data_IF_946267044321
#
_entry.id   IF_946267044321
#
_cell.length_a   1.000
_cell.length_b   1.000
_cell.length_c   1.000
_cell.angle_alpha   90.00
_cell.angle_beta   90.00
_cell.angle_gamma   90.00
#
_symmetry.space_group_name_H-M   'P 1'
#
loop_
_entity.id
_entity.type
_entity.pdbx_description
1 polymer ?
#
# COMPACT_ATOMS: atom_id res chain seq x y z
N UNK A 1 -32.23 10.24 -9.03
CA UNK A 1 -30.95 11.00 -8.14
C UNK A 1 -30.41 10.20 -8.82
N UNK A 2 -29.21 10.76 -9.28
CA UNK A 2 -27.80 10.18 -9.72
C UNK A 2 -26.78 10.12 -8.73
N UNK A 3 -26.77 9.01 -7.79
CA UNK A 3 -25.26 8.81 -7.01
C UNK A 3 -24.37 8.14 -7.75
N UNK A 4 -22.87 9.27 -8.19
CA UNK A 4 -22.19 9.20 -8.94
C UNK A 4 -20.94 8.44 -7.78
N UNK A 5 -20.82 7.01 -7.66
CA UNK A 5 -19.66 7.01 -6.47
C UNK A 5 -18.30 6.81 -7.90
N UNK A 6 -17.62 7.93 -7.85
CA UNK A 6 -15.93 7.98 -8.30
C UNK A 6 -15.10 7.05 -7.76
N UNK A 7 -15.00 5.74 -7.81
CA UNK A 7 -14.20 5.07 -7.86
C UNK A 7 -12.45 5.53 -8.53
N UNK A 8 -11.57 6.11 -7.99
CA UNK A 8 -9.97 6.48 -8.49
C UNK A 8 -9.11 5.46 -8.25
N UNK A 9 -9.13 4.67 -9.21
CA UNK A 9 -7.68 3.27 -8.56
C UNK A 9 -6.89 3.70 -9.36
N UNK A 10 -5.30 3.78 -8.96
CA UNK A 10 -3.90 4.12 -9.24
C UNK A 10 -3.22 2.60 -9.25
N UNK A 11 -2.69 1.67 -10.03
CA UNK A 11 -1.40 0.69 -9.34
C UNK A 11 -0.65 1.12 -10.04
N UNK A 12 0.86 1.33 -9.43
CA UNK A 12 2.05 1.43 -10.09
C UNK A 12 2.74 -0.01 -9.69
N UNK A 13 3.45 -0.67 -11.14
CA UNK A 13 4.14 -2.46 -10.78
C UNK A 13 5.44 -1.30 -11.48
N UNK A 14 6.77 -1.98 -10.72
CA UNK A 14 7.47 -1.49 -11.18
C UNK A 14 8.65 -2.41 -10.84
N UNK A 15 9.48 -2.66 -11.98
CA UNK A 15 10.50 -3.65 -11.98
C UNK A 15 12.03 -3.31 -11.64
N UNK A 16 12.53 -3.13 -10.45
CA UNK A 16 14.13 -2.55 -11.06
C UNK A 16 15.45 -3.87 -11.25
N UNK A 17 14.77 -5.06 -11.20
CA UNK A 17 15.74 -5.80 -11.32
C UNK A 17 14.55 -7.35 -11.30
N UNK A 18 15.12 -8.35 -12.31
CA UNK A 18 15.00 -9.56 -12.12
C UNK A 18 14.19 -10.10 -10.73
N UNK A 19 15.35 -9.29 -9.72
CA UNK A 19 15.47 -9.75 -8.21
C UNK A 19 14.57 -8.69 -6.89
N UNK A 20 14.20 -7.55 -8.18
CA UNK A 20 13.28 -6.77 -6.80
C UNK A 20 12.48 -6.06 -7.88
N UNK A 21 11.16 -6.02 -6.86
CA UNK A 21 9.88 -6.04 -7.70
C UNK A 21 9.16 -4.78 -6.42
N UNK A 22 8.94 -3.83 -6.85
CA UNK A 22 7.96 -3.13 -6.82
C UNK A 22 6.24 -2.91 -7.13
N UNK A 23 5.19 -3.02 -5.79
CA UNK A 23 3.94 -2.72 -6.25
C UNK A 23 3.50 -1.39 -5.11
N UNK A 24 2.59 -0.70 -5.89
CA UNK A 24 2.04 0.22 -5.30
C UNK A 24 0.45 0.04 -5.68
N UNK A 25 -0.85 -0.17 -4.89
CA UNK A 25 -2.33 0.06 -5.15
C UNK A 25 -2.32 1.57 -4.44
N UNK A 26 -3.17 2.17 -5.20
CA UNK A 26 -4.15 3.84 -4.20
C UNK A 26 -5.55 3.24 -4.97
N UNK A 27 -6.11 3.53 -3.77
CA UNK A 27 -7.25 3.44 -4.09
C UNK A 27 -8.04 5.17 -3.15
N UNK A 28 -9.01 5.49 -3.99
CA UNK A 28 -10.00 6.92 -4.12
C UNK A 28 -11.25 6.52 -4.25
N UNK A 29 -12.48 6.35 -2.60
CA UNK A 29 -13.84 6.54 -3.00
C UNK A 29 -14.27 7.61 -2.60
N UNK A 30 -15.43 8.14 -3.27
CA UNK A 30 -15.80 9.58 -3.18
C UNK A 30 -16.47 9.33 -2.46
N UNK A 31 -17.57 8.95 -2.52
CA UNK A 31 -18.67 8.10 -1.64
C UNK A 31 -18.76 7.54 -0.25
N UNK A 32 -17.59 7.03 0.07
CA UNK A 32 -16.86 6.67 1.40
C UNK A 32 -15.63 7.71 2.12
N UNK A 33 -15.50 8.19 1.58
CA UNK A 33 -14.30 9.60 1.52
C UNK A 33 -13.20 8.79 1.93
N UNK A 34 -13.00 7.72 1.67
CA UNK A 34 -12.14 6.65 1.80
C UNK A 34 -11.05 6.73 1.12
N UNK A 35 -9.58 7.00 1.55
CA UNK A 35 -8.05 6.55 0.65
C UNK A 35 -7.32 5.42 1.51
N UNK A 36 -7.04 4.36 0.41
CA UNK A 36 -6.57 3.34 0.62
C UNK A 36 -5.35 3.22 0.13
N UNK A 37 -4.27 3.36 0.56
CA UNK A 37 -2.90 2.56 -0.47
C UNK A 37 -2.25 1.56 0.25
N UNK A 38 -1.52 0.65 -0.71
CA UNK A 38 -1.32 -0.40 -0.15
C UNK A 38 -0.07 -0.66 -0.83
N UNK A 39 1.51 -0.73 -0.85
CA UNK A 39 2.98 -0.72 -1.16
C UNK A 39 3.49 -1.57 -0.89
N UNK A 40 3.82 -2.83 -1.95
CA UNK A 40 4.46 -3.78 -1.18
C UNK A 40 6.07 -3.63 -1.94
N UNK A 41 7.27 -3.89 -1.75
CA UNK A 41 8.51 -4.46 -2.15
C UNK A 41 8.71 -5.25 -1.93
N UNK A 42 9.65 -6.15 -2.61
CA UNK A 42 9.91 -7.78 -2.37
C UNK A 42 11.08 -7.67 -3.66
N UNK A 43 12.43 -8.14 -2.70
CA UNK A 43 13.29 -7.85 -3.18
C UNK A 43 14.26 -9.24 -2.72
N UNK A 44 14.60 -10.03 -3.44
CA UNK A 44 15.39 -10.66 -3.39
C UNK A 44 17.30 -10.83 -3.67
N UNK A 45 17.74 -10.80 -2.42
CA UNK A 45 19.11 -10.55 -2.49
C UNK A 45 20.24 -11.61 -2.81
N UNK A 46 19.78 -12.49 -2.53
CA UNK A 46 20.20 -14.34 -3.27
C UNK A 46 19.56 -14.71 -3.19
N UNK A 47 19.54 -15.97 -3.96
CA UNK A 47 19.30 -17.65 -4.22
C UNK A 47 18.00 -17.61 -3.16
N UNK A 48 17.05 -18.04 -2.51
CA UNK A 48 16.41 -18.50 -1.10
C UNK A 48 16.36 -17.56 0.00
N UNK A 49 16.84 -16.34 -0.46
CA UNK A 49 16.78 -15.28 0.50
C UNK A 49 15.82 -14.05 0.12
N UNK A 50 14.89 -13.27 1.12
CA UNK A 50 14.04 -12.41 -0.37
C UNK A 50 13.89 -11.68 1.50
N UNK A 51 13.66 -10.61 1.13
CA UNK A 51 13.45 -9.44 2.11
C UNK A 51 11.63 -8.47 0.84
N UNK A 52 10.67 -9.03 2.32
CA UNK A 52 9.54 -8.07 1.52
C UNK A 52 8.67 -7.20 2.98
N UNK A 53 8.72 -5.98 1.94
CA UNK A 53 8.08 -4.80 3.41
C UNK A 53 6.85 -4.66 2.01
N UNK A 54 5.82 -4.14 2.94
CA UNK A 54 4.19 -4.02 2.64
C UNK A 54 4.10 -2.85 4.14
N UNK A 55 3.63 -2.19 3.17
CA UNK A 55 2.73 -0.68 3.89
C UNK A 55 1.53 -0.61 3.67
N UNK A 56 0.61 -0.69 4.10
CA UNK A 56 -1.02 -0.18 4.09
C UNK A 56 -1.26 0.95 4.77
N UNK A 57 -2.13 2.05 4.45
CA UNK A 57 -2.63 2.82 5.15
C UNK A 57 -3.99 3.26 4.52
N UNK A 58 -4.94 3.34 5.38
CA UNK A 58 -6.29 3.81 5.18
C UNK A 58 -6.72 4.50 6.19
N UNK A 59 -7.29 5.72 5.17
CA UNK A 59 -7.65 6.81 6.03
C UNK A 59 -9.03 6.96 5.54
N UNK A 60 -9.96 7.97 6.51
CA UNK A 60 -11.59 8.59 5.80
C UNK A 60 -10.88 10.23 5.79
N UNK A 61 -10.73 10.66 4.48
CA UNK A 61 -10.63 11.78 3.75
C UNK A 61 -11.49 12.75 3.44
N UNK A 62 -12.16 13.33 4.83
CA UNK A 62 -13.42 14.29 4.90
C UNK A 62 -12.89 16.05 4.66
N UNK A 63 -13.39 16.36 3.67
CA UNK A 63 -12.45 17.53 2.75
C UNK A 63 -13.25 18.61 3.39
N UNK A 64 -14.47 18.59 4.24
CA UNK A 64 -14.94 19.78 5.24
C UNK A 64 -14.80 19.76 6.74
N UNK A 65 -13.91 18.81 7.32
CA UNK A 65 -13.30 19.20 8.67
C UNK A 65 -11.72 19.39 8.63
N UNK A 66 -11.43 20.37 9.22
CA UNK A 66 -9.83 20.41 9.62
C UNK A 66 -9.50 20.04 10.60
N UNK A 67 -8.59 18.76 10.20
CA UNK A 67 -6.90 18.53 10.28
C UNK A 67 -7.24 17.97 12.57
N UNK A 68 -8.32 17.59 13.24
CA UNK A 68 -8.85 17.58 14.52
C UNK A 68 -8.83 16.12 14.99
N UNK A 69 -9.14 15.08 13.71
CA UNK A 69 -9.21 13.61 14.33
C UNK A 69 -8.82 13.02 13.40
N UNK A 70 -7.16 12.78 13.50
CA UNK A 70 -7.05 10.96 12.45
C UNK A 70 -7.01 10.32 13.28
N UNK A 71 -8.78 10.19 13.56
CA UNK A 71 -9.34 9.16 14.55
C UNK A 71 -9.46 8.01 14.07
N UNK A 72 -9.03 7.11 12.66
CA UNK A 72 -8.80 5.80 12.30
C UNK A 72 -7.88 5.92 11.04
N UNK A 73 -6.78 6.19 11.34
CA UNK A 73 -5.76 5.98 9.86
C UNK A 73 -5.12 4.47 10.22
N UNK A 74 -6.05 3.57 9.88
CA UNK A 74 -5.44 2.06 10.24
C UNK A 74 -4.29 1.91 8.99
N UNK A 75 -2.58 1.94 9.81
CA UNK A 75 -1.72 1.76 8.70
C UNK A 75 -0.70 0.56 9.71
N UNK A 76 -0.88 -0.35 8.55
CA UNK A 76 0.52 -1.56 9.27
C UNK A 76 1.44 -1.13 8.07
N UNK A 77 2.45 -1.46 8.81
CA UNK A 77 4.10 -1.85 8.06
C UNK A 77 4.62 -2.97 8.92
N UNK A 78 4.88 -3.91 7.83
CA UNK A 78 5.01 -4.89 7.84
C UNK A 78 6.80 -5.37 7.39
N UNK A 79 7.59 -5.87 7.81
CA UNK A 79 8.92 -6.25 7.47
C UNK A 79 9.38 -8.15 7.40
N UNK A 80 8.88 -8.68 6.07
CA UNK A 80 9.56 -9.80 6.46
C UNK A 80 10.98 -10.08 5.73
N UNK A 81 12.39 -10.40 6.67
CA UNK A 81 13.15 -10.84 6.33
C UNK A 81 13.24 -12.66 6.10
N UNK A 82 13.34 -13.05 4.84
CA UNK A 82 13.85 -14.68 4.74
C UNK A 82 15.32 -15.05 4.36
N UNK A 83 15.97 -16.09 5.12
CA UNK A 83 17.65 -15.98 4.36
C UNK A 83 17.79 -17.57 4.39
N UNK A 84 18.08 -18.11 3.50
CA UNK A 84 18.35 -19.70 3.37
C UNK A 84 20.20 -19.44 3.88
N UNK A 85 20.16 -20.85 5.04
CA UNK A 85 20.87 -21.28 5.59
C UNK A 85 21.84 -22.52 4.59
N UNK A 86 22.47 -22.42 3.90
CA UNK A 86 23.23 -23.92 3.55
C UNK A 86 24.48 -24.51 4.51
N UNK A 87 24.83 -25.59 4.80
CA UNK A 87 25.74 -26.02 5.33
C UNK A 87 26.36 -27.52 4.97
#
# INVERSE_FOLDING_TARGET
GSFRTDLLRARVNYTFSPRMFFSGLFQYNSTLRAFGANLRLRWEYSPGSELFVVYTAEQEVDPLRPVRRRELADRAFVIKINRLFRF
#
